data_IF_393947956079
#
_entry.id   IF_393947956079
#
_cell.length_a   1.000
_cell.length_b   1.000
_cell.length_c   1.000
_cell.angle_alpha   90.00
_cell.angle_beta   90.00
_cell.angle_gamma   90.00
#
_symmetry.space_group_name_H-M   'P 1'
#
loop_
_entity.id
_entity.type
_entity.pdbx_description
1 polymer ?
#
# COMPACT_ATOMS: atom_id res chain seq x y z
N UNK A 1 52.01 3.57 -8.83
CA UNK A 1 51.12 5.17 -8.76
C UNK A 1 49.95 4.73 -8.97
N UNK A 2 48.81 3.71 -8.48
CA UNK A 2 47.58 3.89 -8.79
C UNK A 2 46.78 4.98 -8.31
N UNK A 3 46.46 6.14 -8.90
CA UNK A 3 45.09 6.83 -8.86
C UNK A 3 43.89 5.50 -9.04
N UNK A 4 43.55 5.60 -7.70
CA UNK A 4 42.33 4.52 -7.40
C UNK A 4 41.33 6.25 -8.61
N UNK A 5 40.97 5.44 -9.55
CA UNK A 5 39.73 5.92 -10.13
C UNK A 5 38.52 6.09 -9.37
N UNK A 6 38.27 6.60 -8.60
CA UNK A 6 37.11 7.26 -7.91
C UNK A 6 35.91 6.84 -8.81
N UNK A 7 35.31 5.96 -9.07
CA UNK A 7 34.02 5.15 -9.69
C UNK A 7 33.57 6.77 -8.93
N UNK A 8 32.81 7.82 -9.94
CA UNK A 8 31.40 8.39 -9.66
C UNK A 8 30.34 7.24 -9.50
N UNK A 9 30.39 7.08 -8.47
CA UNK A 9 28.84 6.51 -8.83
C UNK A 9 27.93 7.25 -9.10
N UNK A 10 27.42 7.44 -9.60
CA UNK A 10 26.29 8.00 -10.43
C UNK A 10 25.26 8.38 -9.43
N UNK A 11 24.71 9.34 -9.12
CA UNK A 11 24.28 10.59 -8.23
C UNK A 11 23.04 9.81 -7.55
N UNK A 12 23.08 8.60 -6.49
CA UNK A 12 21.50 8.46 -6.43
C UNK A 12 20.68 9.08 -5.76
N UNK A 13 20.37 9.80 -6.28
CA UNK A 13 19.33 10.50 -5.85
C UNK A 13 18.49 9.73 -4.82
N UNK A 14 18.37 10.13 -3.66
CA UNK A 14 17.90 9.28 -2.45
C UNK A 14 16.79 10.19 -2.24
N UNK A 15 15.62 9.96 -2.75
CA UNK A 15 13.85 10.96 -2.08
C UNK A 15 13.39 10.25 -1.16
N UNK A 16 12.98 10.98 0.02
CA UNK A 16 12.05 10.83 1.11
C UNK A 16 10.88 9.78 0.76
N UNK A 17 10.83 9.01 1.66
CA UNK A 17 9.38 8.56 1.20
C UNK A 17 7.79 9.02 1.02
N UNK A 18 7.79 9.80 1.95
CA UNK A 18 6.66 10.80 1.55
C UNK A 18 6.81 11.23 0.56
N UNK A 19 7.63 12.26 0.04
CA UNK A 19 7.99 12.86 -1.65
C UNK A 19 7.73 11.62 -2.45
N UNK A 20 8.13 10.44 -2.85
CA UNK A 20 8.23 9.80 -3.58
C UNK A 20 6.72 9.73 -3.90
N UNK A 21 5.47 8.33 -2.85
CA UNK A 21 4.63 8.18 -2.88
C UNK A 21 3.64 9.44 -3.44
N UNK A 22 4.34 10.73 -2.87
CA UNK A 22 2.89 11.69 -3.64
C UNK A 22 3.26 12.08 -4.97
N UNK A 23 4.70 12.25 -5.21
CA UNK A 23 5.12 12.20 -6.79
C UNK A 23 4.55 11.25 -7.72
N UNK A 24 5.05 9.73 -7.20
CA UNK A 24 4.30 8.79 -7.96
C UNK A 24 2.29 8.42 -7.97
N UNK A 25 1.91 9.55 -6.79
CA UNK A 25 -0.12 9.76 -6.82
C UNK A 25 -0.28 8.44 -6.40
N UNK A 26 0.41 7.88 -5.81
CA UNK A 26 -0.30 6.92 -4.50
C UNK A 26 -1.37 8.02 -3.26
N UNK A 27 -0.40 9.18 -2.95
CA UNK A 27 -1.00 10.26 -1.96
C UNK A 27 -1.53 11.43 -2.74
N UNK A 28 -2.65 12.29 -2.15
CA UNK A 28 -3.33 13.07 -2.62
C UNK A 28 -2.11 14.05 -2.53
N UNK A 29 -1.50 13.95 -1.35
CA UNK A 29 -0.39 15.46 -0.28
C UNK A 29 0.57 14.48 -0.29
N UNK A 30 1.66 15.55 0.61
CA UNK A 30 2.56 15.06 1.61
C UNK A 30 2.22 14.53 2.81
N UNK A 31 1.10 15.50 3.43
CA UNK A 31 0.64 14.89 4.50
C UNK A 31 0.06 14.15 4.39
N UNK A 32 -0.76 13.60 3.65
CA UNK A 32 -1.41 12.54 3.78
C UNK A 32 -0.32 11.00 3.71
N UNK A 33 0.30 11.41 2.41
CA UNK A 33 1.58 10.26 2.91
C UNK A 33 2.07 9.75 4.07
N UNK A 34 2.36 11.04 4.50
CA UNK A 34 2.96 10.97 5.84
C UNK A 34 2.34 10.38 6.93
N UNK A 35 0.90 10.56 6.82
CA UNK A 35 0.12 10.02 7.92
C UNK A 35 -0.37 8.66 7.85
N UNK A 36 -0.37 8.30 6.27
CA UNK A 36 -0.46 6.45 5.84
C UNK A 36 0.57 6.08 6.25
N UNK A 37 2.30 6.25 6.42
CA UNK A 37 2.92 5.86 6.49
C UNK A 37 3.23 5.89 8.20
N UNK A 38 3.08 7.21 9.01
CA UNK A 38 2.88 6.90 10.54
C UNK A 38 1.81 5.80 10.88
N UNK A 39 1.05 5.84 9.98
CA UNK A 39 -0.35 4.73 10.72
C UNK A 39 -0.19 3.11 10.16
N UNK A 40 1.01 3.15 9.57
CA UNK A 40 1.36 1.86 9.52
C UNK A 40 0.95 1.00 7.55
N UNK A 41 0.34 2.13 6.78
CA UNK A 41 -0.60 1.68 5.60
C UNK A 41 0.55 1.57 4.94
N UNK A 42 1.93 1.54 4.96
CA UNK A 42 3.34 1.84 3.58
C UNK A 42 4.23 1.05 4.28
N UNK A 43 4.92 -0.23 3.81
CA UNK A 43 5.84 -0.33 4.01
C UNK A 43 6.85 -0.84 2.98
N UNK A 44 8.20 -0.52 3.87
CA UNK A 44 9.55 -0.38 2.77
C UNK A 44 10.07 -1.95 2.89
N UNK A 45 10.15 -2.22 1.82
CA UNK A 45 11.08 -3.87 2.00
C UNK A 45 10.64 -4.85 2.92
N UNK A 46 8.94 -4.40 3.23
CA UNK A 46 8.73 -4.83 4.65
C UNK A 46 8.73 -4.84 5.97
N UNK A 47 9.43 -3.67 5.82
CA UNK A 47 9.37 -3.55 6.89
C UNK A 47 8.70 -1.82 7.37
N UNK A 48 8.29 -1.70 8.39
CA UNK A 48 7.22 -0.45 8.60
C UNK A 48 8.41 0.53 8.35
N UNK A 49 8.55 1.69 7.64
CA UNK A 49 9.31 2.66 7.37
C UNK A 49 8.72 3.98 8.41
N UNK A 50 9.70 5.05 8.05
CA UNK A 50 9.29 6.27 9.22
C UNK A 50 9.17 7.44 7.43
N UNK A 51 8.21 8.55 7.73
CA UNK A 51 8.34 9.70 6.26
C UNK A 51 9.62 9.38 5.97
N UNK A 52 10.58 9.81 6.75
CA UNK A 52 11.84 10.63 6.19
C UNK A 52 12.55 9.40 5.74
N UNK A 53 12.46 8.18 5.48
CA UNK A 53 13.11 6.73 5.16
C UNK A 53 13.62 7.70 3.45
N UNK A 54 14.60 7.00 2.82
CA UNK A 54 15.37 7.38 1.53
C UNK A 54 14.63 5.76 0.79
N UNK A 55 14.12 6.36 -0.58
CA UNK A 55 13.54 5.65 -1.13
C UNK A 55 15.02 5.05 -1.96
N UNK A 56 15.01 3.57 -2.66
CA UNK A 56 16.27 3.34 -3.49
C UNK A 56 15.49 2.60 -4.76
N UNK A 57 16.11 3.06 -5.62
CA UNK A 57 16.11 2.10 -7.13
C UNK A 57 15.54 0.58 -7.01
N UNK A 58 15.09 -0.23 -7.10
CA UNK A 58 14.90 -2.07 -7.00
C UNK A 58 13.80 -1.54 -4.89
N UNK A 59 13.85 -1.53 -4.74
CA UNK A 59 12.93 -1.11 -3.78
C UNK A 59 11.12 -1.91 -3.58
N UNK A 60 11.04 -2.62 -3.15
CA UNK A 60 10.25 -2.86 -3.02
C UNK A 60 8.78 -2.01 -1.93
N UNK A 61 7.66 -1.45 -2.26
CA UNK A 61 7.04 -0.67 -1.20
C UNK A 61 5.48 -1.04 -1.43
N UNK A 62 4.83 -1.69 -0.24
CA UNK A 62 3.73 -2.17 -0.65
C UNK A 62 3.19 -1.27 0.51
N UNK A 63 1.99 -0.97 -0.46
CA UNK A 63 0.92 0.50 -0.36
C UNK A 63 -0.86 0.04 0.04
N UNK A 64 -1.03 0.26 0.92
CA UNK A 64 -2.50 -0.14 1.65
C UNK A 64 -3.44 1.53 0.75
N UNK A 65 -4.42 1.03 0.40
CA UNK A 65 -5.27 1.61 -0.12
C UNK A 65 -7.25 1.36 -0.27
N UNK A 66 -7.36 1.70 0.37
CA UNK A 66 -8.96 1.23 0.79
C UNK A 66 -8.79 -0.23 1.16
N UNK A 67 -9.50 -0.97 0.23
CA UNK A 67 -9.34 -2.29 0.56
C UNK A 67 -8.64 -3.32 -0.46
N UNK A 68 -7.67 -2.91 -0.99
CA UNK A 68 -6.63 -3.24 -1.68
C UNK A 68 -5.46 -2.98 -1.56
N UNK A 69 -4.50 -4.35 -1.15
CA UNK A 69 -3.08 -3.94 -0.97
C UNK A 69 -2.12 -3.90 -2.57
N UNK A 70 -1.63 -2.68 -2.74
CA UNK A 70 -0.59 -2.78 -4.03
C UNK A 70 1.13 -3.08 -3.46
N UNK A 71 1.42 -4.31 -3.83
CA UNK A 71 3.24 -3.96 -3.97
C UNK A 71 3.89 -3.96 -5.31
N UNK A 72 4.58 -2.45 -5.11
CA UNK A 72 5.29 -2.17 -6.27
C UNK A 72 6.62 -1.78 -5.94
N UNK A 73 7.40 -2.09 -7.58
CA UNK A 73 9.02 -1.73 -7.53
C UNK A 73 8.95 -0.46 -7.80
N UNK A 74 9.90 -0.36 -6.96
CA UNK A 74 10.75 1.63 -7.56
C UNK A 74 11.46 1.21 -8.73
N UNK A 75 10.78 2.00 -10.07
CA UNK A 75 12.14 2.17 -11.21
C UNK A 75 12.82 3.17 -10.96
N UNK A 76 11.80 4.21 -10.54
CA UNK A 76 12.41 5.58 -10.73
C UNK A 76 12.33 6.54 -9.46
N UNK A 77 13.19 7.47 -9.06
CA UNK A 77 12.81 8.62 -7.98
C UNK A 77 12.38 10.10 -8.87
N UNK A 78 11.87 11.06 -8.27
CA UNK A 78 11.24 11.77 -8.40
C UNK A 78 10.98 12.93 -7.06
N UNK A 79 11.18 14.11 -7.03
CA UNK A 79 10.67 15.06 -5.62
C UNK A 79 9.35 15.95 -6.32
N UNK A 80 9.61 15.54 -7.59
CA UNK A 80 8.02 16.61 -7.93
C UNK A 80 6.90 15.65 -8.72
N UNK A 81 5.45 16.38 -8.54
CA UNK A 81 4.42 15.58 -9.20
C UNK A 81 4.65 16.22 -10.15
N UNK A 82 4.55 14.88 -11.08
CA UNK A 82 4.36 15.06 -12.38
C UNK A 82 2.75 14.83 -12.82
N UNK A 83 3.17 14.45 -14.40
CA UNK A 83 1.47 13.73 -14.68
C UNK A 83 1.24 12.47 -14.10
N UNK A 84 -0.21 11.70 -14.37
CA UNK A 84 -0.25 10.44 -14.32
C UNK A 84 0.79 9.34 -15.18
N UNK A 85 0.76 9.68 -16.45
CA UNK A 85 1.90 8.80 -16.76
C UNK A 85 3.39 9.26 -16.85
N UNK A 86 3.66 10.39 -16.02
CA UNK A 86 5.09 9.77 -15.39
C UNK A 86 5.25 9.30 -14.17
N UNK A 87 4.25 9.11 -13.29
CA UNK A 87 4.33 8.49 -11.87
C UNK A 87 3.88 7.19 -12.57
N UNK A 88 3.59 7.07 -13.42
CA UNK A 88 3.41 5.34 -13.64
C UNK A 88 4.77 5.10 -14.32
N UNK A 89 5.63 6.08 -14.51
CA UNK A 89 7.42 5.07 -14.59
C UNK A 89 8.05 5.33 -13.56
N UNK A 90 7.46 6.13 -12.43
CA UNK A 90 8.43 5.70 -11.09
C UNK A 90 8.22 4.53 -10.51
N UNK A 91 7.02 3.42 -10.96
CA UNK A 91 7.50 2.31 -10.33
C UNK A 91 6.45 1.35 -11.42
N UNK A 92 6.76 -0.34 -10.94
CA UNK A 92 5.97 -1.30 -11.32
C UNK A 92 5.12 -2.26 -9.95
N UNK A 93 4.10 -2.23 -10.79
CA UNK A 93 3.22 -3.18 -9.93
C UNK A 93 3.68 -4.86 -10.08
N UNK A 94 4.31 -5.14 -9.00
CA UNK A 94 5.04 -6.91 -9.33
C UNK A 94 2.89 -7.87 -9.97
N UNK A 95 3.55 -8.64 -10.38
CA UNK A 95 2.89 -9.66 -10.78
C UNK A 95 1.93 -9.90 -9.94
N UNK A 96 2.30 -10.91 -8.24
CA UNK A 96 1.38 -10.93 -7.76
C UNK A 96 0.50 -10.37 -7.01
N UNK A 97 1.10 -9.30 -7.11
CA UNK A 97 0.08 -7.78 -6.28
C UNK A 97 -1.39 -7.85 -7.48
N UNK A 98 -1.04 -8.26 -8.73
CA UNK A 98 -1.31 -7.96 -9.61
C UNK A 98 -3.25 -8.97 -9.38
N UNK A 99 -2.73 -9.90 -9.71
CA UNK A 99 -3.13 -11.62 -9.49
C UNK A 99 -3.82 -11.88 -8.30
N UNK A 100 -3.34 -10.86 -7.11
CA UNK A 100 -4.02 -10.66 -6.00
C UNK A 100 -4.88 -9.91 -5.91
N UNK A 101 -5.03 -8.55 -6.35
CA UNK A 101 -6.51 -8.02 -6.76
C UNK A 101 -7.51 -7.95 -7.21
N UNK A 102 -6.83 -8.67 -8.97
CA UNK A 102 -7.83 -9.50 -9.49
C UNK A 102 -8.44 -10.59 -8.79
N UNK A 103 -7.80 -11.21 -8.09
CA UNK A 103 -8.57 -12.20 -7.71
C UNK A 103 -9.82 -11.68 -6.09
N UNK A 104 -9.32 -10.90 -5.84
CA UNK A 104 -10.06 -10.29 -4.56
C UNK A 104 -11.60 -9.57 -5.45
N UNK A 105 -10.90 -8.51 -6.42
CA UNK A 105 -12.11 -7.92 -7.36
C UNK A 105 -13.15 -9.09 -7.99
N UNK A 106 -12.33 -10.43 -8.60
CA UNK A 106 -13.61 -11.18 -8.89
C UNK A 106 -14.48 -12.28 -7.67
N UNK A 107 -13.59 -12.07 -6.52
CA UNK A 107 -14.56 -12.33 -4.98
C UNK A 107 -15.64 -11.19 -4.83
N UNK A 108 -15.25 -10.37 -4.98
CA UNK A 108 -16.13 -9.16 -5.07
C UNK A 108 -17.54 -9.27 -5.70
N UNK A 109 -16.67 -9.46 -6.36
CA UNK A 109 -17.78 -9.55 -7.85
C UNK A 109 -18.93 -10.69 -8.09
N UNK A 110 -18.42 -12.18 -7.43
CA UNK A 110 -19.20 -13.35 -7.13
C UNK A 110 -20.04 -12.89 -5.96
N UNK A 111 -19.67 -12.28 -5.18
CA UNK A 111 -20.35 -11.68 -3.74
C UNK A 111 -21.68 -10.75 -3.86
N UNK A 112 -21.34 -10.09 -4.79
CA UNK A 112 -22.02 -9.17 -4.98
C UNK A 112 -23.30 -9.40 -6.34
N UNK A 113 -22.99 -10.63 -6.69
CA UNK A 113 -24.02 -11.88 -7.80
C UNK A 113 -24.57 -12.86 -6.87
N UNK A 114 -23.90 -13.35 -5.87
CA UNK A 114 -24.54 -14.22 -4.91
C UNK A 114 -25.19 -13.81 -3.94
N UNK A 115 -25.41 -12.19 -3.75
CA UNK A 115 -26.08 -11.50 -3.16
C UNK A 115 -27.46 -10.90 -3.70
N UNK A 116 -28.68 -11.53 -3.87
CA UNK A 116 -29.81 -10.98 -4.23
C UNK A 116 -30.30 -10.15 -3.84
N UNK A 117 -29.94 -8.85 -4.26
CA UNK A 117 -30.61 -7.58 -4.35
C UNK A 117 -32.23 -7.74 -4.10
N UNK A 118 -32.13 -8.03 -2.05
CA UNK A 118 -33.59 -7.98 -1.93
C UNK A 118 -34.59 -7.02 -2.53
N UNK A 119 -35.77 -7.15 -3.20
CA UNK A 119 -36.22 -5.79 -3.86
C UNK A 119 -37.37 -5.36 -2.87
N UNK A 120 -37.49 -5.95 -1.63
CA UNK A 120 -37.80 -5.34 -0.29
C UNK A 120 -36.80 -4.90 0.90
N UNK A 121 -36.72 -3.99 1.90
CA UNK A 121 -36.12 -3.95 3.08
C UNK A 121 -36.00 -5.04 3.65
N UNK A 122 -34.60 -5.79 4.10
CA UNK A 122 -34.12 -6.83 5.30
C UNK A 122 -34.73 -6.89 6.68
N UNK A 123 -36.03 -7.86 6.45
CA UNK A 123 -36.62 -8.25 7.63
C UNK A 123 -35.29 -7.99 9.26
N UNK A 124 -35.92 -7.81 9.92
CA UNK A 124 -35.13 -7.74 11.25
C UNK A 124 -33.96 -8.91 11.56
N UNK A 125 -34.69 -9.85 11.01
CA UNK A 125 -33.66 -11.20 11.24
C UNK A 125 -32.84 -11.06 10.33
N UNK A 126 -33.19 -10.90 8.68
CA UNK A 126 -31.69 -10.77 8.01
C UNK A 126 -30.84 -9.70 7.95
N UNK A 127 -31.69 -8.38 8.61
CA UNK A 127 -30.70 -7.68 9.17
C UNK A 127 -29.12 -7.66 10.06
N UNK A 128 -29.87 -8.78 10.92
CA UNK A 128 -29.01 -9.26 12.11
C UNK A 128 -27.69 -10.26 11.40
N UNK A 129 -28.29 -10.86 10.71
CA UNK A 129 -27.45 -11.96 9.70
C UNK A 129 -26.26 -11.34 8.86
N UNK A 130 -26.79 -10.01 8.22
CA UNK A 130 -26.12 -9.55 7.39
C UNK A 130 -24.96 -9.23 7.99
N UNK A 131 -25.63 -7.91 9.59
CA UNK A 131 -24.58 -7.15 10.14
C UNK A 131 -23.49 -8.54 11.14
N UNK A 132 -23.96 -9.71 10.99
CA UNK A 132 -22.92 -11.04 11.72
C UNK A 132 -22.07 -11.14 10.50
N UNK A 133 -22.45 -11.37 9.22
CA UNK A 133 -21.21 -11.55 8.04
C UNK A 133 -20.28 -10.39 8.39
N UNK A 134 -20.89 -8.98 8.13
CA UNK A 134 -20.18 -7.84 8.13
C UNK A 134 -19.12 -7.95 8.89
N UNK A 135 -19.45 -8.18 10.60
CA UNK A 135 -18.83 -7.83 11.44
C UNK A 135 -17.82 -9.10 11.16
N UNK A 136 -18.01 -10.58 11.23
CA UNK A 136 -17.56 -11.56 10.89
C UNK A 136 -15.95 -11.55 9.78
N UNK A 137 -16.47 -10.35 8.52
CA UNK A 137 -15.32 -10.16 7.68
C UNK A 137 -14.50 -9.13 8.09
N UNK A 138 -15.10 -7.76 8.93
CA UNK A 138 -14.38 -7.15 9.75
C UNK A 138 -12.97 -7.53 10.60
N UNK A 139 -13.73 -8.54 11.22
CA UNK A 139 -13.11 -8.78 12.14
C UNK A 139 -11.38 -9.96 11.89
N UNK A 140 -12.21 -10.56 10.66
CA UNK A 140 -11.15 -11.43 10.15
C UNK A 140 -9.78 -10.49 9.49
N UNK A 141 -10.02 -9.32 8.94
CA UNK A 141 -10.16 -8.54 8.10
C UNK A 141 -8.85 -7.96 9.43
N UNK A 142 -9.68 -7.09 10.42
CA UNK A 142 -8.68 -6.49 11.51
C UNK A 142 -8.01 -8.10 12.59
N UNK A 143 -8.14 -9.43 12.14
CA UNK A 143 -7.26 -10.12 12.87
C UNK A 143 -6.30 -9.94 12.22
N UNK A 144 -6.15 -9.96 10.97
CA UNK A 144 -5.12 -9.91 10.45
C UNK A 144 -3.81 -8.77 10.15
N UNK A 145 -4.21 -7.34 10.71
CA UNK A 145 -3.80 -6.14 10.87
C UNK A 145 -3.32 -6.55 12.09
N UNK A 146 -3.92 -6.71 12.91
CA UNK A 146 -3.36 -7.20 14.45
C UNK A 146 -2.21 -7.99 14.94
N UNK A 147 -2.40 -8.88 13.80
CA UNK A 147 -1.06 -9.69 13.75
C UNK A 147 0.12 -8.59 13.58
N UNK A 148 0.01 -8.36 12.86
CA UNK A 148 1.26 -7.29 11.74
C UNK A 148 1.73 -6.22 13.19
N UNK A 149 0.92 -5.64 13.78
CA UNK A 149 1.00 -4.83 14.67
C UNK A 149 2.01 -5.44 16.16
N UNK A 150 1.21 -6.45 16.76
CA UNK A 150 2.50 -7.30 17.28
C UNK A 150 3.30 -7.37 17.32
N UNK A 151 3.88 -7.44 16.05
CA UNK A 151 5.57 -7.42 15.76
C UNK A 151 6.40 -6.19 16.06
N UNK A 152 5.83 -5.14 16.34
CA UNK A 152 6.20 -3.94 15.95
C UNK A 152 6.19 -2.83 17.43
N UNK A 153 5.96 -3.88 18.59
CA UNK A 153 6.16 -3.22 19.88
C UNK A 153 7.71 -2.59 20.14
N UNK A 154 7.34 -1.19 19.59
CA UNK A 154 9.01 -0.70 19.77
C UNK A 154 9.51 -0.32 21.36
N UNK A 155 10.03 -1.43 21.96
CA UNK A 155 10.74 -1.37 23.00
C UNK A 155 11.50 -0.45 23.03
N UNK A 156 11.03 0.70 23.03
CA UNK A 156 11.68 2.41 23.41
C UNK A 156 12.09 2.65 24.83
N UNK A 157 12.88 2.08 25.21
CA UNK A 157 13.06 2.33 26.73
C UNK A 157 14.22 3.62 26.37
#
# INVERSE_FOLDING_TARGET
>A
LARGSSREEPDRKTVRLDVWLWAARFYRTRSIAQHMINGGKVRYNGDRPKPGRQVEPGAIIEVRQSYEVRQVLVKGLSETRGRAADAALLYEETEESIKRREKLREFRRLGCLASPSPGEKPDKKQRRELLSLKHGFAEAEQDFYEEDDEEYEYDGS
#
